data_IF_389391749229
#
_entry.id   IF_389391749229
#
_cell.length_a   1.000
_cell.length_b   1.000
_cell.length_c   1.000
_cell.angle_alpha   90.00
_cell.angle_beta   90.00
_cell.angle_gamma   90.00
#
_symmetry.space_group_name_H-M   'P 1'
#
loop_
_entity.id
_entity.type
_entity.pdbx_description
1 polymer ?
#
# COMPACT_ATOMS: atom_id res chain seq x y z
N UNK A 1 -18.98 -21.48 -59.75
CA UNK A 1 -19.52 -22.28 -59.22
C UNK A 1 -19.23 -23.65 -59.40
N UNK A 2 -17.62 -24.76 -59.34
CA UNK A 2 -17.68 -25.87 -59.32
C UNK A 2 -16.38 -26.84 -57.97
N UNK A 3 -17.11 -26.19 -57.09
CA UNK A 3 -15.68 -26.72 -56.10
C UNK A 3 -16.03 -27.30 -54.90
N UNK A 4 -17.05 -27.36 -54.71
CA UNK A 4 -17.86 -27.80 -52.96
C UNK A 4 -18.24 -29.19 -53.59
N UNK A 5 -18.57 -29.72 -54.70
CA UNK A 5 -19.29 -31.01 -54.78
C UNK A 5 -18.36 -32.36 -54.70
N UNK A 6 -16.95 -31.99 -54.73
CA UNK A 6 -16.36 -33.37 -54.34
C UNK A 6 -15.70 -33.89 -53.03
N UNK A 7 -16.05 -33.03 -51.98
CA UNK A 7 -15.38 -33.37 -50.68
C UNK A 7 -16.06 -34.09 -49.93
N UNK A 8 -17.85 -34.63 -50.36
CA UNK A 8 -18.89 -34.98 -49.67
C UNK A 8 -18.71 -36.71 -50.17
N UNK A 9 -18.35 -36.64 -50.85
CA UNK A 9 -18.60 -38.39 -51.98
C UNK A 9 -16.83 -39.36 -51.22
N UNK A 10 -16.45 -38.92 -51.32
CA UNK A 10 -15.08 -39.36 -50.74
C UNK A 10 -14.78 -39.67 -49.00
N UNK A 11 -15.87 -38.60 -48.27
CA UNK A 11 -15.98 -38.90 -46.91
C UNK A 11 -17.21 -40.27 -46.47
N UNK A 12 -18.09 -40.36 -47.42
CA UNK A 12 -19.27 -41.37 -47.50
C UNK A 12 -18.55 -42.57 -47.59
N UNK A 13 -17.60 -42.83 -48.77
CA UNK A 13 -16.81 -43.83 -49.26
C UNK A 13 -16.03 -44.44 -48.18
N UNK A 14 -15.11 -43.58 -47.06
CA UNK A 14 -14.42 -43.91 -45.97
C UNK A 14 -15.16 -44.45 -44.85
N UNK A 15 -16.20 -44.03 -44.96
CA UNK A 15 -17.21 -44.16 -43.24
C UNK A 15 -17.83 -45.47 -44.13
N UNK A 16 -18.62 -45.63 -45.39
CA UNK A 16 -18.97 -46.99 -45.59
C UNK A 16 -17.65 -48.32 -45.45
N UNK A 17 -16.48 -48.06 -46.16
CA UNK A 17 -15.41 -49.30 -45.84
C UNK A 17 -14.80 -49.06 -44.19
N UNK A 18 -14.84 -48.37 -43.32
CA UNK A 18 -15.27 -48.61 -41.96
C UNK A 18 -16.02 -49.14 -41.23
N UNK A 19 -17.44 -49.53 -41.54
CA UNK A 19 -18.57 -49.88 -41.04
C UNK A 19 -18.42 -51.62 -42.22
N UNK A 20 -18.01 -51.56 -42.94
CA UNK A 20 -17.55 -53.25 -43.35
C UNK A 20 -16.65 -53.81 -43.15
N UNK A 21 -15.53 -53.07 -41.87
CA UNK A 21 -14.12 -53.50 -41.71
C UNK A 21 -14.71 -54.23 -40.06
N UNK A 22 -15.75 -54.02 -39.69
CA UNK A 22 -16.55 -53.83 -38.15
C UNK A 22 -17.79 -55.18 -38.24
N UNK A 23 -18.04 -55.72 -39.10
CA UNK A 23 -18.72 -56.81 -39.11
C UNK A 23 -18.17 -57.98 -40.01
N UNK A 24 -16.97 -58.21 -39.64
CA UNK A 24 -16.10 -59.91 -39.61
C UNK A 24 -15.44 -59.83 -38.32
N UNK A 25 -15.73 -60.02 -37.17
CA UNK A 25 -15.45 -60.51 -35.77
C UNK A 25 -15.85 -61.66 -35.77
N UNK A 26 -15.34 -62.94 -36.38
CA UNK A 26 -15.05 -64.15 -35.65
C UNK A 26 -15.38 -64.50 -34.27
N UNK A 27 -16.12 -65.22 -34.16
CA UNK A 27 -16.14 -65.62 -32.17
C UNK A 27 -14.86 -66.21 -32.06
N UNK A 28 -14.18 -65.46 -31.01
CA UNK A 28 -13.13 -65.80 -30.32
C UNK A 28 -13.02 -66.68 -29.24
N UNK A 29 -12.54 -67.90 -29.60
CA UNK A 29 -12.82 -69.32 -29.07
C UNK A 29 -11.94 -69.36 -27.61
N UNK A 30 -12.20 -69.57 -26.68
CA UNK A 30 -11.21 -69.25 -25.36
C UNK A 30 -10.13 -69.96 -25.69
N UNK A 31 -9.39 -70.77 -26.48
CA UNK A 31 -7.91 -70.94 -26.56
C UNK A 31 -7.36 -69.87 -27.28
N UNK A 32 -8.09 -68.79 -28.05
CA UNK A 32 -7.42 -68.05 -28.84
C UNK A 32 -7.08 -67.05 -27.63
N UNK A 33 -8.20 -66.53 -26.57
CA UNK A 33 -7.88 -65.67 -25.80
C UNK A 33 -6.83 -66.20 -24.70
N UNK A 34 -6.67 -67.32 -24.36
CA UNK A 34 -5.08 -67.93 -23.66
C UNK A 34 -3.90 -67.85 -24.15
N UNK A 35 -4.08 -68.06 -25.52
CA UNK A 35 -2.83 -67.96 -26.58
C UNK A 35 -2.13 -66.36 -26.24
N UNK A 36 -3.40 -65.70 -27.07
CA UNK A 36 -3.03 -64.03 -26.40
C UNK A 36 -2.90 -63.86 -25.27
N UNK A 37 -2.82 -64.26 -23.61
CA UNK A 37 -3.07 -63.76 -22.74
C UNK A 37 -1.44 -64.45 -22.16
N UNK A 38 -0.74 -65.53 -22.92
CA UNK A 38 0.16 -66.24 -22.64
C UNK A 38 1.28 -65.53 -23.70
N UNK A 39 0.92 -65.12 -24.95
CA UNK A 39 1.79 -64.33 -25.32
C UNK A 39 2.12 -62.88 -25.00
N UNK A 40 1.31 -62.31 -24.25
CA UNK A 40 1.26 -61.00 -23.79
C UNK A 40 2.30 -61.03 -22.44
N UNK A 41 1.92 -62.17 -21.69
CA UNK A 41 2.37 -62.61 -20.32
C UNK A 41 4.29 -62.88 -20.68
N UNK A 42 4.41 -63.38 -21.66
CA UNK A 42 5.77 -63.38 -22.22
C UNK A 42 6.38 -62.44 -23.03
N UNK A 43 5.65 -61.57 -23.24
CA UNK A 43 6.39 -60.18 -24.27
C UNK A 43 6.93 -59.18 -22.61
N UNK A 44 6.30 -59.24 -21.43
CA UNK A 44 6.27 -58.79 -20.23
C UNK A 44 6.92 -58.73 -19.79
N UNK A 45 7.24 -60.79 -19.66
CA UNK A 45 8.35 -61.10 -18.47
C UNK A 45 9.84 -61.05 -18.95
N UNK A 46 10.39 -60.77 -20.70
CA UNK A 46 11.30 -60.51 -21.48
C UNK A 46 12.19 -59.02 -21.71
N UNK A 47 11.40 -58.07 -20.92
CA UNK A 47 11.82 -56.79 -21.32
C UNK A 47 12.65 -56.32 -19.64
N UNK A 48 14.06 -56.84 -19.42
CA UNK A 48 14.64 -56.28 -18.48
C UNK A 48 14.10 -55.04 -18.06
N UNK A 49 14.25 -54.50 -16.70
CA UNK A 49 13.97 -53.21 -16.62
C UNK A 49 14.60 -51.83 -17.22
N UNK A 50 13.56 -51.51 -18.25
CA UNK A 50 14.61 -50.49 -19.12
C UNK A 50 14.78 -49.09 -18.17
N UNK A 51 15.76 -48.37 -18.67
CA UNK A 51 16.70 -47.57 -17.88
C UNK A 51 15.82 -45.68 -17.71
N UNK A 52 14.49 -46.14 -18.88
CA UNK A 52 13.51 -45.29 -18.70
C UNK A 52 12.92 -45.34 -17.26
N UNK A 53 12.65 -46.80 -16.89
CA UNK A 53 11.48 -46.52 -15.73
C UNK A 53 12.24 -46.46 -14.40
N UNK A 54 13.72 -46.83 -14.26
CA UNK A 54 14.50 -46.45 -12.89
C UNK A 54 14.42 -44.74 -13.23
N UNK A 55 14.86 -44.18 -14.00
CA UNK A 55 15.16 -42.99 -14.17
C UNK A 55 13.48 -42.32 -13.97
N UNK A 56 12.24 -42.63 -14.08
CA UNK A 56 11.69 -42.06 -14.03
C UNK A 56 10.91 -42.30 -12.31
N UNK A 57 11.33 -43.43 -11.92
CA UNK A 57 11.30 -43.55 -10.50
C UNK A 57 12.12 -42.76 -9.42
N UNK A 58 13.29 -42.54 -10.06
CA UNK A 58 13.95 -42.03 -9.12
C UNK A 58 13.68 -40.00 -9.49
N UNK A 59 13.23 -39.73 -10.50
CA UNK A 59 12.47 -38.45 -10.62
C UNK A 59 11.27 -38.60 -9.64
N UNK A 60 10.68 -39.05 -9.56
CA UNK A 60 9.76 -39.05 -8.69
C UNK A 60 10.11 -39.06 -7.58
N UNK A 61 10.88 -40.47 -7.02
CA UNK A 61 11.03 -40.23 -5.41
C UNK A 61 12.22 -38.71 -5.43
N UNK A 62 12.46 -38.61 -6.07
CA UNK A 62 13.48 -36.87 -5.98
C UNK A 62 12.54 -35.85 -5.79
N UNK A 63 11.43 -36.18 -6.54
CA UNK A 63 10.48 -34.70 -6.51
C UNK A 63 9.81 -34.90 -4.93
N UNK A 64 9.33 -36.50 -4.68
CA UNK A 64 8.46 -36.30 -3.39
C UNK A 64 9.71 -36.17 -2.26
N UNK A 65 10.52 -36.85 -2.65
CA UNK A 65 11.55 -36.09 -1.26
C UNK A 65 12.07 -34.29 -0.78
N UNK A 66 11.79 -33.61 -2.25
CA UNK A 66 12.12 -32.08 -2.35
C UNK A 66 10.79 -31.31 -1.32
N UNK A 67 9.66 -32.02 -2.07
CA UNK A 67 8.19 -31.24 -1.96
C UNK A 67 8.26 -31.39 0.11
N UNK A 68 8.46 -33.61 0.27
CA UNK A 68 8.43 -32.98 2.08
C UNK A 68 9.84 -32.33 2.89
N UNK A 69 10.77 -32.10 2.30
CA UNK A 69 11.89 -31.17 2.36
C UNK A 69 11.44 -29.84 2.41
N UNK A 70 10.70 -29.49 1.64
CA UNK A 70 9.96 -27.80 1.63
C UNK A 70 8.71 -28.12 2.43
N UNK A 71 7.85 -29.11 2.83
CA UNK A 71 6.72 -29.22 4.05
C UNK A 71 7.74 -29.38 5.42
N UNK A 72 9.04 -30.01 5.63
CA UNK A 72 9.71 -29.55 6.71
C UNK A 72 10.45 -28.07 7.00
N UNK A 73 10.69 -27.52 5.89
CA UNK A 73 10.93 -26.08 6.03
C UNK A 73 9.94 -25.22 6.33
N UNK A 74 8.73 -25.48 5.42
CA UNK A 74 7.57 -24.46 5.41
C UNK A 74 7.20 -24.49 7.19
N UNK A 75 6.91 -25.85 8.00
CA UNK A 75 7.23 -26.02 9.05
C UNK A 75 7.84 -25.51 10.36
N UNK A 76 9.00 -25.21 9.85
CA UNK A 76 10.12 -24.71 10.61
C UNK A 76 10.35 -23.08 10.19
N UNK A 77 9.81 -22.71 9.50
CA UNK A 77 9.62 -21.39 9.01
C UNK A 77 8.25 -21.08 10.00
N UNK A 78 7.35 -21.39 9.92
CA UNK A 78 6.19 -21.30 10.91
C UNK A 78 6.52 -21.54 12.47
N UNK A 79 6.99 -22.15 12.70
CA UNK A 79 7.96 -21.86 13.97
C UNK A 79 8.80 -20.98 14.82
N UNK A 80 9.19 -20.64 13.76
CA UNK A 80 10.41 -19.53 13.88
C UNK A 80 9.40 -18.06 14.32
N UNK A 81 10.13 -17.69 15.53
CA UNK A 81 8.73 -16.40 15.50
C UNK A 81 9.69 -15.04 15.56
N UNK A 82 9.92 -13.64 14.27
CA UNK A 82 10.41 -12.49 14.56
C UNK A 82 10.10 -11.82 15.28
N UNK A 83 10.95 -11.52 16.29
CA UNK A 83 10.31 -10.55 17.11
C UNK A 83 11.38 -9.77 17.61
N UNK A 84 10.70 -8.45 18.06
CA UNK A 84 11.88 -7.17 18.72
C UNK A 84 12.20 -7.83 20.08
N UNK A 85 13.10 -6.46 20.72
CA UNK A 85 13.40 -7.00 22.10
C UNK A 85 11.95 -6.92 23.57
N UNK A 86 11.46 -5.97 22.45
CA UNK A 86 10.14 -5.93 23.76
C UNK A 86 8.66 -5.32 22.96
N UNK A 87 8.32 -6.69 23.45
CA UNK A 87 7.21 -6.99 22.50
C UNK A 87 5.77 -7.20 24.00
N UNK A 88 4.51 -6.67 23.64
CA UNK A 88 3.13 -6.94 25.05
C UNK A 88 2.84 -8.35 24.53
N UNK A 89 1.95 -8.97 25.64
CA UNK A 89 1.59 -9.72 26.17
C UNK A 89 0.78 -10.28 24.70
N UNK A 90 0.01 -9.50 24.58
CA UNK A 90 -0.87 -9.28 23.49
C UNK A 90 -0.57 -9.69 22.06
N UNK A 91 0.54 -8.85 21.63
CA UNK A 91 1.04 -9.60 20.21
C UNK A 91 2.00 -10.23 20.56
N UNK A 92 2.31 -11.10 21.58
CA UNK A 92 2.99 -12.25 21.50
C UNK A 92 1.78 -12.91 21.12
N UNK A 93 0.98 -13.17 21.75
CA UNK A 93 0.04 -13.91 21.61
C UNK A 93 -1.24 -13.77 20.76
N UNK A 94 -0.88 -12.68 19.78
CA UNK A 94 -1.84 -13.01 18.24
C UNK A 94 -0.44 -13.58 17.52
N UNK A 95 1.06 -13.56 17.50
CA UNK A 95 1.65 -13.86 16.87
C UNK A 95 1.73 -15.37 16.75
N UNK A 96 1.75 -16.02 17.72
CA UNK A 96 1.57 -17.55 18.27
C UNK A 96 0.52 -17.99 17.69
N UNK A 97 -0.71 -17.25 17.66
CA UNK A 97 -2.09 -17.56 17.32
C UNK A 97 -2.82 -18.03 18.41
N UNK A 98 -2.08 -17.85 19.72
CA UNK A 98 -2.78 -18.74 20.65
C UNK A 98 -3.73 -16.88 21.73
N UNK A 99 -4.62 -17.71 22.60
CA UNK A 99 -5.41 -16.70 23.66
C UNK A 99 -4.73 -16.11 24.61
N UNK A 100 -4.62 -14.59 24.48
CA UNK A 100 -3.87 -13.92 25.88
C UNK A 100 -3.75 -14.77 26.89
N UNK A 101 -5.19 -14.98 27.42
CA UNK A 101 -5.08 -15.44 28.43
C UNK A 101 -4.26 -17.25 28.65
N UNK A 102 -4.03 -17.83 28.05
CA UNK A 102 -3.23 -19.11 27.93
C UNK A 102 -1.65 -18.83 27.82
N UNK A 103 -1.22 -17.44 27.46
CA UNK A 103 0.41 -17.31 27.57
C UNK A 103 0.09 -16.15 28.40
N UNK A 104 -0.95 -15.52 29.47
CA UNK A 104 -0.83 -14.87 30.25
C UNK A 104 -0.37 -16.59 31.74
N UNK A 105 -1.23 -17.17 31.48
CA UNK A 105 -1.12 -18.35 32.45
C UNK A 105 -0.15 -19.01 32.34
N UNK A 106 0.64 -19.15 31.23
CA UNK A 106 2.06 -19.81 30.95
C UNK A 106 2.84 -18.92 31.76
N UNK A 107 3.15 -17.54 31.51
CA UNK A 107 3.49 -16.90 32.26
C UNK A 107 3.64 -16.83 34.19
N UNK A 108 2.54 -17.00 34.24
CA UNK A 108 2.16 -17.01 36.08
C UNK A 108 2.48 -18.50 36.34
N UNK A 109 2.72 -19.79 35.29
CA UNK A 109 3.11 -21.17 35.88
C UNK A 109 4.45 -21.02 35.82
N UNK A 110 5.30 -19.93 35.10
CA UNK A 110 6.60 -19.34 35.03
C UNK A 110 7.06 -18.53 36.41
N UNK A 111 6.14 -17.75 37.50
CA UNK A 111 5.91 -17.37 38.39
C UNK A 111 6.33 -15.42 38.25
N UNK A 112 5.87 -15.64 36.71
CA UNK A 112 5.40 -14.52 36.35
C UNK A 112 4.45 -13.69 36.58
N UNK A 113 4.12 -12.86 37.25
CA UNK A 113 2.75 -11.96 37.05
C UNK A 113 2.66 -10.46 36.40
N UNK A 114 2.05 -11.03 34.60
CA UNK A 114 2.34 -10.36 33.44
C UNK A 114 0.64 -9.35 33.46
N UNK A 115 0.68 -8.12 33.17
CA UNK A 115 -1.08 -7.91 32.09
C UNK A 115 -0.81 -7.36 30.68
N UNK A 116 -1.74 -7.72 30.08
CA UNK A 116 -2.30 -8.02 28.91
C UNK A 116 -1.57 -6.88 27.97
N UNK A 117 -1.45 -5.83 28.53
CA UNK A 117 -0.49 -4.51 27.89
C UNK A 117 0.94 -4.71 28.22
N UNK A 118 1.48 -5.72 28.87
CA UNK A 118 3.06 -5.21 29.62
C UNK A 118 4.05 -5.80 28.60
N UNK A 119 5.15 -4.84 28.15
CA UNK A 119 6.50 -5.17 27.84
C UNK A 119 6.49 -5.98 28.56
N UNK A 120 7.26 -7.57 27.78
CA UNK A 120 8.31 -8.51 28.09
C UNK A 120 9.69 -8.28 27.54
N UNK A 121 10.62 -8.63 28.64
CA UNK A 121 11.79 -8.80 28.04
C UNK A 121 12.16 -10.14 27.22
N UNK A 122 13.48 -10.23 26.81
CA UNK A 122 14.02 -11.21 25.59
C UNK A 122 13.96 -12.49 26.15
N UNK A 123 14.69 -12.50 27.48
CA UNK A 123 14.50 -14.32 28.30
C UNK A 123 12.84 -13.95 28.53
N UNK A 124 12.03 -13.56 29.12
CA UNK A 124 10.76 -14.21 29.41
C UNK A 124 9.86 -14.47 28.26
N UNK A 125 10.24 -13.07 26.83
CA UNK A 125 9.57 -14.07 25.21
C UNK A 125 10.45 -15.23 24.85
N UNK A 126 11.29 -15.69 25.42
CA UNK A 126 12.53 -16.88 24.70
C UNK A 126 11.66 -17.69 25.64
N UNK A 127 11.60 -17.77 26.84
CA UNK A 127 11.02 -19.05 27.83
C UNK A 127 9.10 -19.09 27.53
N UNK A 128 8.28 -17.88 27.28
CA UNK A 128 7.11 -18.43 26.73
C UNK A 128 7.28 -18.67 25.76
N UNK A 129 7.94 -18.22 24.60
CA UNK A 129 7.89 -19.12 23.65
C UNK A 129 8.41 -20.30 23.38
N UNK A 130 9.12 -21.18 24.16
CA UNK A 130 9.94 -22.37 24.08
C UNK A 130 8.88 -23.49 24.55
N UNK A 131 7.88 -22.47 25.94
CA UNK A 131 6.48 -23.30 26.42
C UNK A 131 5.77 -24.36 25.24
N UNK A 132 5.54 -23.15 24.40
CA UNK A 132 4.31 -23.69 22.87
C UNK A 132 5.35 -23.75 21.73
N UNK A 133 6.57 -24.25 21.76
CA UNK A 133 7.38 -25.31 21.10
C UNK A 133 7.63 -23.76 19.84
N UNK A 134 7.67 -22.46 19.60
CA UNK A 134 8.54 -21.73 19.05
C UNK A 134 9.43 -21.09 19.77
N UNK A 135 10.50 -20.85 18.09
CA UNK A 135 11.69 -20.50 18.81
C UNK A 135 12.10 -18.90 17.88
N UNK A 136 12.08 -18.33 18.68
CA UNK A 136 12.16 -16.64 18.79
C UNK A 136 13.54 -16.57 18.17
N UNK A 137 13.63 -15.71 17.42
CA UNK A 137 14.76 -15.19 16.45
C UNK A 137 14.58 -13.58 16.68
N UNK A 138 15.19 -12.81 17.52
CA UNK A 138 14.76 -11.52 17.98
C UNK A 138 15.54 -10.65 16.55
N UNK A 139 14.66 -9.95 15.61
CA UNK A 139 15.22 -9.11 14.79
C UNK A 139 15.43 -7.56 15.77
N UNK A 140 16.99 -7.25 15.37
CA UNK A 140 17.65 -6.18 16.13
C UNK A 140 16.77 -5.47 15.27
N UNK A 141 16.66 -3.67 15.69
CA UNK A 141 16.11 -2.78 15.01
C UNK A 141 17.26 -1.96 14.40
N UNK A 142 18.80 -2.67 14.42
CA UNK A 142 19.74 -2.33 13.53
C UNK A 142 19.80 -3.03 11.84
N UNK A 143 18.43 -4.32 11.50
CA UNK A 143 18.00 -4.40 10.43
C UNK A 143 17.42 -3.23 9.82
N UNK A 144 16.29 -2.17 9.94
CA UNK A 144 16.20 -1.11 9.69
C UNK A 144 16.42 0.00 9.74
N UNK A 145 18.05 0.04 10.74
CA UNK A 145 18.78 1.04 10.34
C UNK A 145 19.78 0.46 9.31
N UNK A 146 19.73 -0.28 8.88
CA UNK A 146 20.73 -0.96 7.87
C UNK A 146 20.22 -0.77 6.71
N UNK A 147 18.90 -0.41 6.08
CA UNK A 147 18.12 -0.18 5.39
C UNK A 147 18.15 1.29 4.77
N UNK A 148 18.23 1.84 6.31
CA UNK A 148 18.57 3.52 6.23
C UNK A 148 19.93 4.15 5.60
N UNK A 149 20.59 3.64 6.05
CA UNK A 149 22.01 3.73 5.88
C UNK A 149 22.85 3.88 4.70
N UNK A 150 22.13 3.84 3.64
CA UNK A 150 22.68 3.36 2.17
C UNK A 150 22.44 4.71 1.55
N UNK A 151 22.96 5.92 1.78
CA UNK A 151 22.87 6.87 1.36
C UNK A 151 23.20 7.99 2.82
N UNK A 152 24.53 8.77 2.83
CA UNK A 152 24.52 9.76 3.81
C UNK A 152 24.17 10.78 2.56
N UNK A 153 23.22 11.23 3.32
CA UNK A 153 22.48 12.42 2.57
C UNK A 153 23.93 13.85 3.02
N UNK A 154 24.18 13.74 1.78
CA UNK A 154 25.04 14.84 2.04
C UNK A 154 24.47 16.25 1.32
N UNK A 155 24.60 17.07 2.20
CA UNK A 155 24.01 18.60 2.10
C UNK A 155 24.13 19.21 0.58
N UNK A 156 25.07 18.90 -0.84
CA UNK A 156 25.22 18.99 -1.78
C UNK A 156 24.02 18.48 -2.63
N UNK A 157 23.60 17.18 -2.15
CA UNK A 157 22.63 16.58 -2.59
C UNK A 157 21.01 16.45 -2.80
N UNK A 158 21.10 17.50 -1.24
CA UNK A 158 19.66 17.77 -1.47
C UNK A 158 18.86 19.16 -2.49
N UNK A 159 18.14 19.18 -2.96
CA UNK A 159 17.22 20.31 -3.41
C UNK A 159 15.87 20.40 -3.01
N UNK A 160 15.23 21.64 -3.03
CA UNK A 160 13.88 22.08 -2.20
C UNK A 160 13.01 20.95 -3.03
N UNK A 161 11.85 20.75 -2.37
CA UNK A 161 10.93 20.15 -2.34
C UNK A 161 9.47 20.62 -2.34
N UNK A 162 8.45 20.69 -3.11
CA UNK A 162 7.35 21.40 -2.86
C UNK A 162 7.09 20.39 -1.18
N UNK A 163 6.03 21.37 -0.61
CA UNK A 163 5.42 20.87 0.55
C UNK A 163 4.11 20.28 0.41
N UNK A 164 3.80 19.42 1.12
CA UNK A 164 2.93 18.19 1.40
C UNK A 164 1.69 18.68 2.44
N UNK A 165 1.00 19.34 1.84
CA UNK A 165 -0.62 19.91 2.60
C UNK A 165 -1.40 19.07 2.93
N UNK A 166 -2.24 19.13 3.80
CA UNK A 166 -3.45 17.95 4.22
C UNK A 166 -4.35 19.19 4.58
N UNK A 167 -5.40 19.51 3.93
CA UNK A 167 -7.26 19.70 4.51
C UNK A 167 -7.42 19.17 5.63
N UNK A 168 -7.98 19.78 6.55
CA UNK A 168 -8.44 19.03 8.23
C UNK A 168 -9.76 20.33 8.09
N UNK A 169 -10.60 19.51 9.17
CA UNK A 169 -11.98 20.48 9.53
C UNK A 169 -13.27 19.35 9.31
N UNK A 170 -13.93 20.23 10.18
CA UNK A 170 -15.41 19.53 10.43
C UNK A 170 -15.70 19.40 9.16
N UNK A 171 -16.88 18.08 8.65
CA UNK A 171 -17.99 17.67 7.84
C UNK A 171 -18.48 19.46 7.52
N UNK A 172 -18.86 19.43 5.98
CA UNK A 172 -19.67 20.79 5.50
C UNK A 172 -18.51 22.03 5.88
N UNK A 173 -17.66 22.46 6.08
CA UNK A 173 -17.01 23.27 6.41
C UNK A 173 -16.26 23.73 4.99
N UNK A 174 -16.31 22.63 3.92
CA UNK A 174 -16.15 22.79 2.44
C UNK A 174 -14.58 22.77 2.27
N UNK A 175 -13.95 21.78 2.83
CA UNK A 175 -12.94 21.01 2.42
C UNK A 175 -12.92 20.80 0.82
N UNK A 176 -13.76 19.59 0.61
CA UNK A 176 -14.19 19.40 -0.77
C UNK A 176 -13.86 20.49 -1.98
N UNK A 177 -14.57 21.14 -1.23
CA UNK A 177 -15.05 22.67 -2.26
C UNK A 177 -13.78 23.40 -2.67
N UNK A 178 -12.86 23.34 -1.82
CA UNK A 178 -11.41 24.00 -1.64
C UNK A 178 -10.61 23.40 -2.69
N UNK A 179 -10.51 21.99 -2.26
CA UNK A 179 -9.68 21.50 -3.05
C UNK A 179 -10.48 21.08 -4.31
N UNK A 180 -11.57 20.99 -4.69
CA UNK A 180 -12.11 20.70 -6.05
C UNK A 180 -11.74 22.28 -6.82
N UNK A 181 -11.68 23.59 -6.14
CA UNK A 181 -11.49 24.84 -6.94
C UNK A 181 -9.79 25.01 -7.17
N UNK A 182 -8.47 24.79 -6.02
CA UNK A 182 -7.33 24.84 -6.36
C UNK A 182 -7.15 23.91 -7.57
N UNK A 183 -8.24 22.12 -7.54
CA UNK A 183 -7.73 21.09 -8.53
C UNK A 183 -8.26 21.60 -10.06
N UNK A 184 -9.60 22.44 -10.17
CA UNK A 184 -10.07 23.23 -11.42
C UNK A 184 -9.39 24.03 -11.83
N UNK A 185 -9.16 24.96 -11.59
CA UNK A 185 -7.67 26.57 -11.31
C UNK A 185 -6.81 25.98 -12.06
N UNK A 186 -6.22 25.43 -11.55
CA UNK A 186 -5.08 24.60 -12.15
C UNK A 186 -4.98 23.65 -13.34
N UNK A 187 -6.16 23.22 -13.48
CA UNK A 187 -6.56 22.62 -15.07
C UNK A 187 -6.29 23.51 -15.80
N UNK A 188 -4.79 24.03 -16.59
CA UNK A 188 -4.78 24.64 -17.61
C UNK A 188 -5.54 23.84 -18.77
N UNK A 189 -6.11 24.60 -19.37
CA UNK A 189 -6.94 24.11 -20.63
C UNK A 189 -5.84 23.05 -21.31
N UNK A 190 -6.60 22.20 -21.97
CA UNK A 190 -6.07 21.51 -22.54
C UNK A 190 -6.49 19.46 -22.77
N UNK A 191 -7.15 19.18 -21.42
CA UNK A 191 -7.38 17.48 -21.73
C UNK A 191 -8.94 17.46 -21.06
N UNK A 192 -9.58 17.05 -22.67
CA UNK A 192 -10.70 16.05 -22.19
C UNK A 192 -10.47 15.17 -21.91
N UNK A 193 -10.65 14.69 -20.62
CA UNK A 193 -10.81 13.05 -20.23
C UNK A 193 -11.39 12.96 -18.95
N UNK A 194 -13.16 13.24 -18.95
CA UNK A 194 -13.36 12.92 -17.56
C UNK A 194 -13.54 11.81 -17.23
N UNK A 195 -12.26 11.12 -16.10
CA UNK A 195 -12.91 10.04 -15.70
C UNK A 195 -11.78 10.35 -14.43
N UNK A 196 -12.54 11.23 -13.64
CA UNK A 196 -11.99 11.33 -12.40
C UNK A 196 -11.53 10.14 -11.17
N UNK A 197 -10.69 9.74 -10.94
CA UNK A 197 -10.26 8.91 -10.44
C UNK A 197 -10.01 9.53 -9.04
N UNK A 198 -10.24 8.78 -7.46
CA UNK A 198 -9.90 9.28 -6.55
C UNK A 198 -8.85 9.06 -6.30
N UNK A 199 -7.96 9.53 -6.53
CA UNK A 199 -6.11 9.70 -5.94
C UNK A 199 -6.34 10.05 -4.85
N UNK A 200 -6.15 10.00 -3.97
CA UNK A 200 -6.02 10.45 -2.53
C UNK A 200 -4.91 11.59 -2.67
N UNK A 201 -3.64 12.32 -3.67
CA UNK A 201 -3.26 12.74 -3.42
C UNK A 201 -3.07 13.61 -4.56
N UNK A 202 -2.55 14.54 -4.73
CA UNK A 202 -2.05 15.61 -6.61
C UNK A 202 -1.30 17.08 -6.48
N UNK A 203 -0.99 17.12 -7.01
CA UNK A 203 0.24 18.14 -7.26
C UNK A 203 0.04 19.05 -7.68
N UNK A 204 -0.09 20.13 -7.46
CA UNK A 204 -0.62 21.93 -7.92
C UNK A 204 0.56 22.36 -8.63
N UNK A 205 0.89 22.78 -9.43
CA UNK A 205 1.30 24.31 -9.74
C UNK A 205 1.20 25.25 -10.04
N UNK A 206 1.30 26.48 -9.32
CA UNK A 206 1.00 27.58 -9.19
C UNK A 206 1.09 28.56 -10.48
N UNK A 207 0.87 29.49 -10.99
CA UNK A 207 1.48 30.62 -12.12
C UNK A 207 3.11 31.10 -12.12
N UNK A 208 3.40 31.08 -10.90
CA UNK A 208 4.92 31.19 -10.74
C UNK A 208 5.85 30.36 -10.68
N UNK A 209 5.57 28.90 -11.21
CA UNK A 209 6.23 27.68 -11.14
C UNK A 209 6.23 27.02 -9.97
N UNK A 210 6.41 27.59 -8.49
CA UNK A 210 5.97 27.35 -7.09
C UNK A 210 5.09 25.45 -7.25
N UNK A 211 5.13 24.46 -6.38
CA UNK A 211 4.23 23.21 -6.76
C UNK A 211 3.46 23.13 -4.89
N UNK A 212 2.64 22.78 -5.18
CA UNK A 212 2.38 22.59 -3.43
C UNK A 212 1.43 20.96 -3.84
N UNK A 213 1.94 19.85 -2.86
CA UNK A 213 1.32 18.60 -3.01
C UNK A 213 0.19 18.87 -1.87
N UNK A 214 -1.04 18.43 -2.61
CA UNK A 214 -2.19 18.18 -1.37
C UNK A 214 -2.33 16.75 -1.42
N UNK A 215 -3.00 16.57 0.17
CA UNK A 215 -3.43 15.01 0.46
C UNK A 215 -4.74 15.41 0.49
N UNK A 216 -6.04 14.51 -0.32
CA UNK A 216 -7.55 14.73 -0.03
C UNK A 216 -7.77 13.08 0.05
N UNK A 217 -6.91 12.63 1.46
CA UNK A 217 -7.61 11.68 2.53
C UNK A 217 -8.22 12.03 3.28
N UNK A 218 -9.61 11.46 3.46
CA UNK A 218 -10.68 11.76 4.25
C UNK A 218 -10.32 12.03 5.82
N UNK A 219 -9.95 13.22 6.41
CA UNK A 219 -8.62 14.01 6.85
C UNK A 219 -8.56 13.41 8.23
N UNK A 220 -9.63 12.65 8.55
CA UNK A 220 -9.66 12.34 10.18
C UNK A 220 -9.03 10.62 10.51
N UNK A 221 -9.46 9.70 9.48
CA UNK A 221 -9.27 8.82 10.18
C UNK A 221 -7.63 8.24 9.45
N UNK A 222 -7.35 8.77 8.11
CA UNK A 222 -6.21 8.51 7.02
C UNK A 222 -4.72 9.13 8.32
N UNK A 223 -5.24 9.95 8.81
CA UNK A 223 -4.20 11.01 9.71
C UNK A 223 -3.80 10.70 10.47
N UNK A 224 -5.12 9.79 10.98
CA UNK A 224 -4.63 8.89 12.65
C UNK A 224 -3.99 7.68 12.35
N UNK A 225 -3.59 6.89 11.61
CA UNK A 225 -3.51 6.08 10.91
C UNK A 225 -2.13 5.86 10.48
N UNK A 226 -2.23 7.06 10.36
CA UNK A 226 -0.88 7.27 9.22
C UNK A 226 0.20 7.55 10.31
N UNK A 227 -0.11 8.13 11.39
CA UNK A 227 0.84 8.85 12.91
C UNK A 227 0.37 7.49 13.61
N UNK A 228 -0.46 6.59 14.20
CA UNK A 228 0.14 5.32 14.28
C UNK A 228 1.20 4.31 13.95
N UNK A 229 1.06 4.38 12.56
CA UNK A 229 2.47 3.79 11.88
C UNK A 229 3.69 4.76 11.76
N UNK A 230 3.52 6.13 12.92
CA UNK A 230 5.15 6.61 12.39
C UNK A 230 5.49 7.55 11.32
N UNK A 231 4.37 7.56 9.95
CA UNK A 231 4.59 8.20 9.07
C UNK A 231 4.06 9.53 9.51
N UNK A 232 4.87 10.14 9.16
CA UNK A 232 4.88 11.95 9.31
C UNK A 232 4.61 12.01 7.77
N UNK A 233 3.80 12.18 7.34
CA UNK A 233 3.51 12.92 5.74
C UNK A 233 3.45 14.16 5.23
N UNK A 234 2.74 14.52 6.06
CA UNK A 234 2.34 15.87 6.22
C UNK A 234 3.40 16.73 6.57
N UNK A 235 3.37 17.94 5.96
CA UNK A 235 4.63 19.49 6.16
C UNK A 235 4.06 20.09 6.91
N UNK A 236 2.87 20.70 6.49
CA UNK A 236 1.88 21.91 6.69
C UNK A 236 0.14 21.52 6.59
N UNK A 237 -0.20 21.87 8.09
CA UNK A 237 -1.61 21.78 7.58
C UNK A 237 -2.94 22.70 7.27
N UNK A 238 -3.38 22.82 6.68
CA UNK A 238 -4.50 23.68 6.34
C UNK A 238 -5.65 23.33 7.75
N UNK A 239 -6.08 23.97 8.21
CA UNK A 239 -7.18 23.95 9.05
C UNK A 239 -9.09 24.82 8.46
N UNK A 240 -9.76 23.96 7.86
CA UNK A 240 -10.55 24.95 7.38
C UNK A 240 -12.02 24.77 8.17
N UNK A 241 -12.93 26.22 8.55
CA UNK A 241 -13.45 26.42 9.57
C UNK A 241 -14.81 26.82 8.42
N UNK A 242 -15.92 27.38 8.96
CA UNK A 242 -16.66 27.62 8.24
C UNK A 242 -17.19 29.26 8.84
N UNK A 243 -16.88 30.33 8.86
CA UNK A 243 -17.51 31.17 8.93
C UNK A 243 -18.88 31.60 9.41
N UNK A 244 -19.73 30.74 8.84
CA UNK A 244 -21.22 30.53 9.73
C UNK A 244 -21.32 30.10 10.49
N UNK A 245 -20.34 29.10 11.30
CA UNK A 245 -20.62 27.90 12.17
C UNK A 245 -19.51 28.44 13.55
N UNK A 246 -19.43 27.60 14.37
CA UNK A 246 -18.37 27.97 15.06
C UNK A 246 -17.36 26.72 15.05
N UNK A 247 -16.26 26.75 15.70
CA UNK A 247 -14.98 25.73 15.68
C UNK A 247 -15.79 24.26 16.58
N UNK A 248 -15.72 23.49 15.56
CA UNK A 248 -16.89 22.16 15.98
C UNK A 248 -15.72 20.89 16.49
N UNK A 249 -15.63 20.19 17.39
CA UNK A 249 -15.50 19.28 17.97
C UNK A 249 -14.45 18.05 16.89
N UNK A 250 -14.44 17.98 15.76
CA UNK A 250 -14.02 17.30 14.74
C UNK A 250 -12.80 18.46 14.35
N UNK A 251 -13.18 19.92 14.01
CA UNK A 251 -12.15 20.71 14.13
C UNK A 251 -11.04 20.70 15.90
N UNK A 252 -11.22 20.76 16.53
CA UNK A 252 -10.35 20.85 17.75
C UNK A 252 -9.59 19.76 17.45
N UNK A 253 -10.27 18.13 17.61
CA UNK A 253 -9.75 17.29 17.05
C UNK A 253 -8.76 17.42 16.18
N UNK A 254 -8.77 17.62 15.10
CA UNK A 254 -7.69 18.28 14.01
C UNK A 254 -6.65 19.12 14.16
N UNK A 255 -7.12 20.17 14.81
CA UNK A 255 -6.04 20.97 15.75
C UNK A 255 -5.32 20.32 16.28
N UNK A 256 -5.84 19.61 17.44
CA UNK A 256 -4.71 18.26 18.38
C UNK A 256 -3.86 17.32 17.91
N UNK A 257 -4.07 16.67 16.60
CA UNK A 257 -3.41 15.98 15.96
C UNK A 257 -2.60 16.84 15.12
N UNK A 258 -2.69 18.02 14.73
CA UNK A 258 -1.40 18.94 13.77
C UNK A 258 -0.71 18.83 14.92
N UNK A 259 -0.73 19.65 16.26
CA UNK A 259 -0.01 20.04 17.38
C UNK A 259 0.45 18.96 17.82
N UNK A 260 0.33 17.78 17.81
CA UNK A 260 0.49 16.72 18.81
C UNK A 260 1.65 16.41 17.86
N UNK A 261 1.53 16.59 16.57
CA UNK A 261 2.49 16.11 15.37
C UNK A 261 3.72 16.99 14.85
N UNK A 262 3.46 18.12 16.00
CA UNK A 262 4.17 19.40 15.19
C UNK A 262 4.13 20.15 14.21
N UNK A 263 3.39 19.81 13.50
CA UNK A 263 3.05 19.98 11.97
C UNK A 263 2.63 21.34 12.22
N UNK A 264 2.86 22.48 11.25
CA UNK A 264 2.63 23.44 11.24
C UNK A 264 0.81 24.08 10.74
N UNK A 265 0.62 24.73 10.87
CA UNK A 265 -1.16 25.13 10.67
C UNK A 265 -1.67 26.12 10.77
N UNK A 266 -1.86 26.36 9.61
CA UNK A 266 -2.64 27.92 8.48
C UNK A 266 -4.01 27.76 8.70
N UNK A 267 -4.82 28.69 9.47
CA UNK A 267 -6.56 28.74 9.54
C UNK A 267 -6.63 29.07 8.03
N UNK A 268 -8.02 28.65 7.91
CA UNK A 268 -8.73 29.21 6.50
C UNK A 268 -10.14 28.91 6.94
N UNK A 269 -10.99 30.44 6.67
CA UNK A 269 -12.05 30.96 7.62
C UNK A 269 -12.87 31.12 6.16
N UNK A 270 -13.91 29.62 5.77
CA UNK A 270 -14.13 29.61 5.14
C UNK A 270 -15.81 30.47 4.97
N UNK A 271 -16.60 30.33 3.51
CA UNK A 271 -17.77 30.93 3.50
C UNK A 271 -18.44 32.63 3.88
N UNK A 272 -17.09 33.34 3.91
CA UNK A 272 -17.13 34.50 4.08
C UNK A 272 -18.12 35.25 3.52
N UNK A 273 -19.04 34.63 2.12
CA UNK A 273 -19.44 34.90 1.21
C UNK A 273 -21.05 34.86 1.74
N UNK A 274 -21.38 33.98 2.91
CA UNK A 274 -22.85 33.97 3.29
C UNK A 274 -23.58 34.83 4.25
N UNK A 275 -24.56 34.99 4.02
CA UNK A 275 -25.33 36.07 4.96
C UNK A 275 -25.16 35.68 6.45
N UNK A 276 -24.44 36.29 7.32
CA UNK A 276 -24.57 35.52 8.83
C UNK A 276 -22.53 35.23 9.01
N UNK A 277 -22.39 35.10 8.08
CA UNK A 277 -20.66 34.71 8.43
C UNK A 277 -19.87 35.96 9.27
N UNK A 278 -19.54 35.30 10.59
CA UNK A 278 -18.73 36.42 11.44
C UNK A 278 -17.09 35.68 11.43
N UNK A 279 -16.30 35.87 10.77
CA UNK A 279 -14.97 35.63 10.55
C UNK A 279 -14.19 36.06 12.07
N UNK A 280 -14.42 37.06 12.82
CA UNK A 280 -14.22 37.37 14.16
C UNK A 280 -14.36 36.55 15.54
N UNK A 281 -15.78 36.17 15.36
CA UNK A 281 -16.49 35.07 16.26
C UNK A 281 -15.20 33.87 16.24
N UNK A 282 -14.77 33.69 14.93
CA UNK A 282 -13.70 32.18 14.77
C UNK A 282 -12.58 32.39 15.30
N UNK A 283 -12.03 33.74 14.67
CA UNK A 283 -10.69 34.30 15.56
C UNK A 283 -10.56 34.35 17.17
N UNK A 284 -11.77 34.88 17.77
CA UNK A 284 -12.10 34.91 18.94
C UNK A 284 -11.72 33.20 19.73
N UNK A 285 -13.03 32.62 19.43
CA UNK A 285 -12.98 30.59 19.20
C UNK A 285 -11.51 30.16 19.38
N UNK A 286 -10.23 30.96 18.12
CA UNK A 286 -9.49 30.13 18.21
C UNK A 286 -8.33 30.80 19.18
N UNK A 287 -8.55 31.99 19.57
CA UNK A 287 -7.86 32.86 20.90
C UNK A 287 -7.85 32.56 22.07
N UNK A 288 -9.47 31.74 22.29
CA UNK A 288 -9.69 31.28 23.88
C UNK A 288 -8.82 29.83 23.88
N UNK A 289 -8.99 29.16 22.52
CA UNK A 289 -7.97 27.86 22.40
C UNK A 289 -6.43 27.99 22.47
N UNK A 290 -5.84 29.07 22.38
CA UNK A 290 -4.56 29.53 22.65
C UNK A 290 -3.89 29.26 21.31
N UNK A 291 -4.84 29.62 20.56
CA UNK A 291 -4.06 29.66 18.82
C UNK A 291 -4.50 31.00 18.25
N UNK A 292 -3.51 32.04 18.46
CA UNK A 292 -3.99 33.49 18.48
C UNK A 292 -3.07 33.58 16.99
N UNK A 293 -4.19 34.13 15.90
CA UNK A 293 -3.45 34.42 14.92
C UNK A 293 -2.86 35.97 14.55
N UNK A 294 -2.35 35.93 13.19
CA UNK A 294 -1.13 36.73 13.05
C UNK A 294 -1.93 38.51 13.19
N UNK A 295 -3.13 38.53 12.50
CA UNK A 295 -3.61 39.76 12.63
C UNK A 295 -4.00 40.69 14.18
N UNK A 296 -3.67 39.42 14.88
CA UNK A 296 -4.56 39.49 16.38
C UNK A 296 -2.82 39.30 17.04
N UNK A 297 -2.03 39.59 16.41
CA UNK A 297 -0.48 39.59 17.27
C UNK A 297 -0.12 38.40 17.37
N UNK A 298 -0.88 37.31 17.14
CA UNK A 298 -0.17 35.65 17.30
C UNK A 298 0.80 35.02 16.13
N UNK A 299 0.81 33.80 15.93
CA UNK A 299 1.69 32.80 15.43
C UNK A 299 1.04 32.43 14.18
N UNK A 300 -0.05 32.38 14.16
CA UNK A 300 -0.65 31.23 13.18
C UNK A 300 -1.15 32.36 12.27
N UNK A 301 -0.58 31.65 11.03
CA UNK A 301 -1.26 32.34 9.70
C UNK A 301 -3.16 32.10 9.45
N UNK A 302 -3.82 33.05 9.26
CA UNK A 302 -4.76 33.08 8.83
C UNK A 302 -5.57 33.41 7.89
N UNK A 303 -6.41 32.89 6.53
CA UNK A 303 -7.23 33.53 5.82
C UNK A 303 -8.39 33.38 5.53
N UNK A 304 -9.00 34.76 5.15
CA UNK A 304 -10.41 34.37 5.07
C UNK A 304 -10.82 34.08 3.83
N UNK A 305 -11.55 32.93 3.43
CA UNK A 305 -11.96 32.64 2.12
C UNK A 305 -13.10 32.25 1.95
N UNK A 306 -13.49 32.32 0.51
CA UNK A 306 -14.92 31.70 -0.30
C UNK A 306 -14.57 30.30 -1.19
N UNK A 307 -14.16 29.33 -0.59
CA UNK A 307 -13.86 27.90 -1.76
C UNK A 307 -15.02 27.71 -2.91
N UNK A 308 -16.30 28.60 -2.39
CA UNK A 308 -17.33 28.30 -3.65
C UNK A 308 -17.21 29.16 -4.74
N UNK A 309 -16.52 30.27 -4.42
CA UNK A 309 -16.49 31.76 -5.24
C UNK A 309 -14.85 31.86 -5.78
N UNK A 310 -14.24 31.45 -4.98
CA UNK A 310 -12.75 31.30 -5.41
C UNK A 310 -12.21 32.65 -4.64
N UNK A 311 -12.63 32.96 -3.59
CA UNK A 311 -12.26 34.86 -3.18
C UNK A 311 -11.36 34.10 -2.33
N UNK A 312 -9.92 34.91 -2.37
CA UNK A 312 -8.57 34.94 -1.46
C UNK A 312 -8.02 33.31 -1.52
N UNK A 313 -8.32 32.67 -2.44
CA UNK A 313 -7.60 31.14 -2.11
C UNK A 313 -5.93 31.31 -2.78
N UNK A 314 -5.98 32.39 -3.84
CA UNK A 314 -4.35 32.72 -3.95
C UNK A 314 -3.88 33.07 -2.55
N UNK A 315 -4.25 33.89 -1.96
CA UNK A 315 -3.54 34.59 -0.78
C UNK A 315 -3.44 33.27 0.14
N UNK A 316 -4.38 32.23 0.24
CA UNK A 316 -4.41 31.41 1.11
C UNK A 316 -3.23 30.55 0.60
N UNK A 317 -2.73 30.51 -0.28
CA UNK A 317 -2.14 29.38 -0.84
C UNK A 317 -0.28 30.15 -0.58
N UNK A 318 -0.07 31.33 -1.02
CA UNK A 318 1.06 32.24 -0.34
C UNK A 318 1.49 32.24 0.89
N UNK A 319 0.23 31.95 1.91
CA UNK A 319 0.53 31.92 3.26
C UNK A 319 1.12 30.67 3.61
N UNK A 320 0.53 28.87 3.09
CA UNK A 320 1.03 27.95 2.74
C UNK A 320 2.78 27.74 2.29
N UNK A 321 3.11 28.53 1.34
CA UNK A 321 4.17 28.48 1.03
C UNK A 321 5.18 29.31 1.73
N UNK A 322 4.96 30.78 2.34
CA UNK A 322 5.55 31.09 3.09
C UNK A 322 5.75 29.95 4.70
N UNK A 323 4.47 29.60 4.84
CA UNK A 323 5.73 28.73 6.26
C UNK A 323 6.17 27.36 5.57
N UNK A 324 5.97 26.88 4.06
CA UNK A 324 6.85 25.95 3.71
C UNK A 324 8.36 26.39 3.91
N UNK A 325 8.37 27.78 2.95
CA UNK A 325 9.87 28.16 3.31
C UNK A 325 10.46 28.49 4.54
N UNK A 326 9.71 28.61 6.00
CA UNK A 326 10.15 28.72 6.90
C UNK A 326 10.81 27.25 7.41
N UNK A 327 10.17 26.65 6.67
CA UNK A 327 10.42 24.41 7.26
C UNK A 327 12.00 24.54 6.42
N UNK A 328 12.43 25.15 5.39
CA UNK A 328 13.15 25.07 4.18
C UNK A 328 13.61 23.58 3.74
N UNK A 329 12.07 23.04 3.69
CA UNK A 329 12.00 21.52 3.04
C UNK A 329 13.33 20.80 2.02
N UNK A 330 13.71 20.08 1.87
CA UNK A 330 14.54 19.32 0.92
C UNK A 330 14.47 17.85 1.21
N UNK A 331 14.94 17.44 0.19
CA UNK A 331 15.05 15.84 -0.48
C UNK A 331 16.11 15.47 -1.65
N UNK A 332 16.63 14.43 -1.09
CA UNK A 332 17.98 14.04 -1.85
C UNK A 332 17.00 13.22 -2.93
N UNK A 333 16.83 14.00 -4.34
CA UNK A 333 16.10 13.15 -5.45
C UNK A 333 17.05 11.82 -6.18
N UNK A 334 17.97 11.95 -5.68
CA UNK A 334 19.48 10.94 -6.72
C UNK A 334 19.28 9.35 -5.90
N UNK A 335 19.21 9.43 -4.55
CA UNK A 335 18.79 8.36 -3.93
C UNK A 335 17.74 7.37 -4.35
N UNK A 336 17.59 6.01 -3.62
CA UNK A 336 16.60 5.01 -4.27
C UNK A 336 15.22 6.13 -3.62
N UNK A 337 13.84 5.54 -4.17
CA UNK A 337 12.80 6.14 -3.46
C UNK A 337 12.40 5.40 -2.39
N UNK A 338 12.23 6.35 -1.10
CA UNK A 338 11.22 5.87 -0.08
C UNK A 338 10.04 7.39 -0.03
N UNK A 339 8.96 6.85 0.67
CA UNK A 339 7.76 7.27 1.07
C UNK A 339 7.19 6.61 1.28
N UNK A 340 5.34 7.00 1.40
CA UNK A 340 4.59 6.25 2.14
C UNK A 340 3.48 6.20 1.17
N UNK A 341 2.56 5.00 1.47
CA UNK A 341 1.18 4.80 0.79
C UNK A 341 0.48 5.73 1.41
N UNK A 342 -0.62 5.79 0.26
CA UNK A 342 -1.72 6.84 0.67
C UNK A 342 -2.72 6.26 1.00
N UNK A 343 -2.94 5.06 -0.03
CA UNK A 343 -4.14 4.05 -0.52
C UNK A 343 -3.86 3.22 -1.20
N UNK A 344 -4.74 2.04 -0.92
CA UNK A 344 -4.46 0.93 -1.68
C UNK A 344 -5.62 0.20 -2.16
N UNK A 345 -5.93 -0.32 -3.39
CA UNK A 345 -7.38 -1.07 -3.69
C UNK A 345 -6.79 -1.84 -4.71
N UNK A 346 -8.17 -3.00 -4.79
CA UNK A 346 -7.76 -4.30 -5.70
C UNK A 346 -9.04 -3.48 -6.79
N UNK A 347 -8.66 -3.24 -8.17
CA UNK A 347 -9.09 -3.07 -9.20
C UNK A 347 -9.77 -4.20 -10.12
N UNK A 348 -10.49 -4.06 -10.27
CA UNK A 348 -11.21 -5.44 -11.13
C UNK A 348 -10.31 -6.00 -12.54
N UNK A 349 -10.33 -4.66 -13.01
CA UNK A 349 -9.05 -4.97 -14.78
C UNK A 349 -7.78 -4.47 -14.29
N UNK A 350 -6.85 -4.10 -13.28
CA UNK A 350 -5.79 -3.48 -13.14
C UNK A 350 -4.86 -4.10 -12.44
N UNK A 351 -5.28 -5.15 -11.46
CA UNK A 351 -4.82 -5.79 -9.90
C UNK A 351 -5.05 -4.71 -9.20
N UNK A 352 -3.95 -4.99 -8.16
CA UNK A 352 -3.76 -4.49 -7.27
C UNK A 352 -2.83 -2.52 -7.49
N UNK A 353 -3.46 -1.80 -6.87
CA UNK A 353 -3.40 -0.34 -7.34
C UNK A 353 -3.09 0.35 -5.63
N UNK A 354 -2.10 1.01 -6.06
CA UNK A 354 -1.73 1.84 -4.71
C UNK A 354 -1.13 3.19 -4.77
N UNK A 355 -1.59 4.01 -4.36
CA UNK A 355 -1.15 5.19 -4.39
C UNK A 355 -0.34 6.12 -3.32
N UNK A 356 1.14 6.10 -4.14
CA UNK A 356 2.12 6.19 -3.11
C UNK A 356 2.84 7.67 -3.06
N UNK A 357 3.34 8.32 -1.81
CA UNK A 357 3.60 9.48 -2.18
C UNK A 357 5.37 9.37 -2.02
N UNK A 358 5.86 9.78 -3.13
CA UNK A 358 7.97 9.63 -2.83
C UNK A 358 8.05 10.91 -1.58
N UNK A 359 8.83 10.68 -0.66
CA UNK A 359 9.30 11.30 0.56
C UNK A 359 10.82 12.08 -0.32
N UNK A 360 11.38 11.13 -0.55
CA UNK A 360 13.12 11.17 -1.33
C UNK A 360 13.17 10.69 -1.98
N UNK A 361 14.01 10.68 -2.33
CA UNK A 361 14.46 9.30 -4.08
C UNK A 361 13.59 9.95 -4.86
N UNK A 362 13.98 9.29 -6.56
CA UNK A 362 12.72 8.60 -7.38
C UNK A 362 12.60 7.36 -7.96
N UNK A 363 11.68 7.22 -7.89
CA UNK A 363 10.46 6.06 -8.04
C UNK A 363 10.60 6.16 -9.88
N UNK A 364 10.81 4.83 -10.22
CA UNK A 364 11.13 4.89 -11.58
C UNK A 364 10.10 3.65 -11.92
N UNK A 365 9.32 3.29 -13.40
CA UNK A 365 8.60 1.99 -13.71
C UNK A 365 10.01 0.68 -14.22
N UNK A 366 9.32 0.14 -13.60
CA UNK A 366 10.48 -1.34 -13.51
C UNK A 366 11.14 -1.45 -11.96
N UNK A 367 10.84 -0.79 -11.15
CA UNK A 367 12.11 -0.71 -9.59
C UNK A 367 10.97 -1.56 -8.84
N UNK A 368 11.98 -2.40 -8.10
CA UNK A 368 11.33 -3.29 -6.85
C UNK A 368 10.84 -2.77 -5.62
N UNK A 369 9.25 -2.62 -5.54
CA UNK A 369 9.03 -1.81 -4.29
C UNK A 369 8.76 -2.82 -3.14
N UNK A 370 9.04 -2.44 -1.92
CA UNK A 370 8.58 -2.58 -0.35
C UNK A 370 7.40 -1.87 -0.46
N UNK A 371 6.29 -2.34 0.12
CA UNK A 371 5.55 -1.66 0.95
C UNK A 371 4.73 -2.63 1.79
N UNK A 372 4.87 -2.20 3.45
CA UNK A 372 4.72 -3.08 4.15
C UNK A 372 5.19 -4.35 4.36
N UNK A 373 4.36 -5.41 4.11
CA UNK A 373 4.39 -6.83 4.46
C UNK A 373 4.73 -7.26 2.84
N UNK A 374 4.34 -6.41 1.37
CA UNK A 374 3.57 -6.68 0.33
C UNK A 374 4.85 -6.19 -0.68
N UNK A 375 5.58 -6.80 -1.85
CA UNK A 375 6.50 -6.48 -2.65
C UNK A 375 6.43 -6.76 -4.36
N UNK A 376 6.55 -5.61 -4.88
CA UNK A 376 6.39 -5.85 -6.48
C UNK A 376 7.08 -5.33 -7.70
N UNK A 377 7.31 -5.67 -8.95
CA UNK A 377 7.79 -4.66 -9.80
C UNK A 377 6.61 -3.38 -10.05
N UNK A 378 6.87 -2.77 -9.82
CA UNK A 378 6.53 -1.37 -10.33
C UNK A 378 6.33 -2.08 -12.10
N UNK A 379 5.13 -2.04 -12.58
CA UNK A 379 4.71 -2.30 -14.32
C UNK A 379 4.14 -0.91 -14.66
N UNK A 380 3.38 -0.26 -13.95
CA UNK A 380 3.34 1.42 -14.35
C UNK A 380 3.26 1.96 -13.96
N UNK A 381 3.30 3.69 -13.49
CA UNK A 381 2.98 4.57 -12.71
C UNK A 381 2.02 5.24 -13.67
N UNK A 382 1.45 6.09 -12.60
CA UNK A 382 0.35 7.01 -13.39
C UNK A 382 -0.01 7.93 -12.52
N UNK A 383 -0.33 9.40 -12.81
CA UNK A 383 -0.29 10.74 -12.20
C UNK A 383 -2.17 10.26 -12.12
N UNK A 384 -2.67 11.72 -10.98
CA UNK A 384 -3.48 12.14 -10.81
C UNK A 384 -4.46 12.09 -11.88
N UNK A 385 -4.20 12.39 -13.10
CA UNK A 385 -4.79 12.86 -14.20
C UNK A 385 -4.94 11.77 -15.11
N UNK A 386 -4.55 10.16 -14.40
CA UNK A 386 -4.18 8.99 -15.35
C UNK A 386 -3.10 8.46 -16.56
N UNK A 387 -2.39 10.16 -16.87
CA UNK A 387 -1.59 10.32 -17.63
C UNK A 387 -0.22 8.84 -16.78
N UNK A 388 0.62 8.60 -18.14
CA UNK A 388 1.62 8.15 -17.60
C UNK A 388 2.79 8.58 -17.19
N UNK A 389 3.27 7.89 -16.27
CA UNK A 389 4.53 8.43 -15.68
C UNK A 389 5.35 7.53 -15.64
N UNK A 390 6.83 8.11 -15.95
CA UNK A 390 8.09 7.52 -16.33
C UNK A 390 8.47 7.28 -15.02
N UNK A 391 8.68 8.10 -13.61
CA UNK A 391 9.38 8.52 -12.89
C UNK A 391 8.33 9.55 -11.78
N UNK A 392 8.61 9.48 -10.65
CA UNK A 392 8.02 10.43 -9.47
C UNK A 392 8.92 10.68 -8.85
N UNK A 393 9.31 12.01 -8.75
CA UNK A 393 10.53 12.71 -7.30
C UNK A 393 9.76 12.42 -6.10
N UNK A 394 10.86 13.58 -5.02
CA UNK A 394 10.19 14.24 -4.04
C UNK A 394 8.70 14.97 -4.03
N UNK A 395 7.75 14.55 -2.58
CA UNK A 395 6.54 15.46 -3.09
C UNK A 395 5.66 14.89 -4.05
N UNK A 396 5.75 14.01 -4.90
CA UNK A 396 5.01 14.02 -5.82
C UNK A 396 4.24 12.49 -5.59
N UNK A 397 3.21 12.67 -6.12
CA UNK A 397 2.23 11.21 -6.17
C UNK A 397 2.25 10.69 -7.15
N UNK A 398 2.32 9.17 -6.37
CA UNK A 398 2.18 8.25 -8.29
C UNK A 398 0.98 7.11 -8.24
N UNK A 399 0.55 7.07 -9.01
CA UNK A 399 -0.20 5.54 -8.67
C UNK A 399 -0.23 4.65 -9.04
N UNK A 400 0.96 3.34 -8.16
CA UNK A 400 1.48 2.44 -9.00
C UNK A 400 1.13 1.18 -9.25
N UNK A 401 1.38 0.48 -10.26
CA UNK A 401 0.61 -1.15 -10.47
C UNK A 401 1.90 -2.21 -10.68
N UNK A 402 1.37 -3.16 -9.93
CA UNK A 402 2.31 -4.14 -9.85
C UNK A 402 2.90 -4.84 -8.74
N UNK A 403 2.01 -4.35 -6.99
CA UNK A 403 2.26 -5.25 -5.75
C UNK A 403 1.70 -6.42 -5.88
N UNK A 404 1.97 -7.61 -5.37
CA UNK A 404 1.50 -8.33 -4.92
C UNK A 404 -0.01 -8.69 -4.03
N UNK A 405 -0.16 -7.59 -3.47
CA UNK A 405 -0.91 -7.21 -2.23
C UNK A 405 -1.93 -5.45 -2.00
N UNK A 406 -2.62 -5.29 -1.77
CA UNK A 406 -2.79 -4.16 -1.23
C UNK A 406 -2.10 -3.69 0.25
N UNK A 407 -1.01 -2.68 0.04
CA UNK A 407 -0.46 -2.43 1.48
C UNK A 407 -1.64 -1.52 2.39
N UNK A 408 -1.33 -1.01 3.32
CA UNK A 408 -2.38 -0.31 3.77
C UNK A 408 -1.84 1.07 4.09
N UNK A 409 -2.62 2.16 4.23
CA UNK A 409 -2.37 3.71 4.01
C UNK A 409 -1.91 3.95 5.68
N UNK A 410 -0.16 4.48 5.36
CA UNK A 410 0.63 4.83 6.24
C UNK A 410 1.98 3.55 6.07
N UNK A 411 1.83 2.50 5.33
CA UNK A 411 3.03 2.00 5.24
C UNK A 411 3.85 2.61 4.37
N UNK A 412 5.08 2.48 4.94
CA UNK A 412 6.63 3.16 4.20
C UNK A 412 6.82 1.98 3.53
N UNK A 413 7.12 2.84 2.23
CA UNK A 413 7.74 2.05 0.98
C UNK A 413 8.89 2.32 0.87
N UNK A 414 9.86 1.48 0.47
CA UNK A 414 11.27 1.70 -0.06
C UNK A 414 11.51 0.66 -1.24
N UNK A 415 12.13 0.94 -1.80
CA UNK A 415 13.13 1.05 -3.50
C UNK A 415 14.06 0.01 -3.10
N UNK A 416 13.91 -1.66 -3.68
CA UNK A 416 15.11 -2.56 -3.51
C UNK A 416 16.29 -2.49 -4.20
N UNK A 417 17.25 -2.25 -4.08
CA UNK A 417 18.43 -2.04 -5.02
C UNK A 417 18.79 -3.67 -6.07
#
# INVERSE_FOLDING_TARGET
SDRFGSRNEDNKKKLKKLKKKKQEKTEITDEDVDRQIKDTFARLGSKGKSSTSKHRRDKRDAAQQKMQAELEQEEKEKSILKLTEFVTVAELATMMGISVTEVISACMSLGLFVSINQRLDAETINLVADEFGFSVEFVSVEIQEAIEEDSEDTEENMLPRPPIVTVMGHVDHGKTSLLDYIRKTNVIAGEAGGITQHIGAYNVKLADGRAVTFLDTPGHEAFTAMRARGAQVTDIAIIIIAADDSVMPQTIEAINHASAAGVPMVFAINKVDKPGANPDKIREELANMNYLVEEWGGKYQCQEISAKKGLNIEELLEKVLLEAELLDLKANPNKKATGSIIESSLDKGRGYVATVLVQAGTLKVGDVVLAGQYFGHVKAMFNERGGKLEKAGPSEPALILGLNGAPQAGDRFNVLG
#
